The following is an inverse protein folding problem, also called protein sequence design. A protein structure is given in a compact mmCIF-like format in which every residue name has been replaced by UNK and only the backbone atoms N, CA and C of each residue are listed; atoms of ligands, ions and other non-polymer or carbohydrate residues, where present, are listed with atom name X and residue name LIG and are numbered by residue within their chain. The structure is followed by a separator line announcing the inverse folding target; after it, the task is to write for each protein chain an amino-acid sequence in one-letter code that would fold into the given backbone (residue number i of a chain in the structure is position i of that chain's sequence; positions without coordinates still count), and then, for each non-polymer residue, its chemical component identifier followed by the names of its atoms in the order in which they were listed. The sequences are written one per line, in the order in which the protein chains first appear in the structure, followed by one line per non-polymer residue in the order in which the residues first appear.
data_IF_659282893735
#
_entry.id   IF_659282893735
#
_cell.length_a   1.000
_cell.length_b   1.000
_cell.length_c   1.000
_cell.angle_alpha   90.00
_cell.angle_beta   90.00
_cell.angle_gamma   90.00
#
_symmetry.space_group_name_H-M   'P 1'
#
loop_
_entity.id
_entity.type
_entity.pdbx_description
1 polymer ?
#
# COMPACT_ATOMS: atom_id res chain seq x y z
N UNK A 1 37.94 68.50 -43.74
CA UNK A 1 36.33 67.73 -44.19
C UNK A 1 37.15 66.05 -43.75
N UNK A 2 36.32 65.81 -43.16
CA UNK A 2 35.94 64.20 -43.02
C UNK A 2 36.95 63.18 -43.24
N UNK A 3 38.02 62.96 -41.27
CA UNK A 3 37.91 61.52 -41.21
C UNK A 3 37.80 60.17 -41.93
N UNK A 4 38.23 59.35 -41.63
CA UNK A 4 37.78 58.05 -41.09
C UNK A 4 38.99 56.56 -41.08
N UNK A 5 38.82 56.17 -40.11
CA UNK A 5 39.97 55.11 -39.37
C UNK A 5 39.19 53.80 -39.86
N UNK A 6 40.50 52.59 -40.55
CA UNK A 6 39.89 51.64 -40.68
C UNK A 6 40.34 51.02 -39.58
N UNK A 7 39.51 50.13 -38.59
CA UNK A 7 39.33 49.49 -37.56
C UNK A 7 39.61 47.74 -38.15
N UNK A 8 40.43 47.25 -37.94
CA UNK A 8 41.09 45.95 -38.15
C UNK A 8 39.95 45.01 -37.14
N UNK A 9 39.42 44.16 -37.18
CA UNK A 9 38.89 42.73 -36.69
C UNK A 9 39.67 41.80 -36.63
N UNK A 10 40.09 41.80 -35.40
CA UNK A 10 41.00 40.19 -34.74
C UNK A 10 39.85 39.11 -34.97
N UNK A 11 40.43 38.20 -35.32
CA UNK A 11 39.40 36.98 -35.05
C UNK A 11 39.74 36.23 -33.96
N UNK A 12 39.05 35.97 -32.66
CA UNK A 12 40.08 35.25 -31.81
C UNK A 12 39.09 33.74 -32.03
N UNK A 13 40.36 32.49 -32.27
CA UNK A 13 40.15 31.48 -32.45
C UNK A 13 39.63 31.00 -30.86
N UNK A 14 38.18 31.31 -30.75
CA UNK A 14 38.03 30.07 -29.52
C UNK A 14 38.45 28.56 -29.56
N UNK A 15 39.36 28.26 -28.91
CA UNK A 15 39.49 26.99 -28.68
C UNK A 15 39.09 26.51 -27.56
N UNK A 16 37.88 25.54 -26.78
CA UNK A 16 37.31 25.29 -26.54
C UNK A 16 38.20 24.17 -25.62
N UNK A 17 38.41 24.28 -23.99
CA UNK A 17 39.13 23.30 -23.44
C UNK A 17 38.45 21.79 -23.42
N UNK A 18 39.13 20.66 -24.18
CA UNK A 18 38.37 19.35 -23.36
C UNK A 18 38.70 19.34 -21.76
N UNK A 19 38.23 18.19 -21.07
CA UNK A 19 38.76 17.64 -19.87
C UNK A 19 38.10 18.26 -18.71
N UNK A 20 36.80 18.19 -18.30
CA UNK A 20 36.84 17.70 -17.12
C UNK A 20 34.96 17.33 -16.77
N UNK A 21 34.68 15.98 -17.17
CA UNK A 21 34.21 15.15 -15.73
C UNK A 21 33.51 15.86 -15.08
N UNK A 22 31.73 16.06 -15.22
CA UNK A 22 30.65 15.60 -14.47
C UNK A 22 29.60 15.18 -14.70
N UNK A 23 28.94 14.42 -14.18
CA UNK A 23 27.28 14.04 -13.95
C UNK A 23 26.76 14.52 -14.92
N UNK A 24 26.52 13.37 -16.10
CA UNK A 24 25.26 12.57 -16.50
C UNK A 24 24.92 11.77 -15.97
N UNK A 25 24.26 12.18 -14.16
CA UNK A 25 23.41 11.30 -13.52
C UNK A 25 22.21 10.91 -14.57
N UNK A 26 22.91 9.48 -15.17
CA UNK A 26 21.62 8.69 -15.47
C UNK A 26 20.49 8.68 -14.52
N UNK A 27 19.71 9.44 -14.55
CA UNK A 27 18.33 9.41 -14.23
C UNK A 27 18.21 7.91 -14.33
N UNK A 28 17.69 7.19 -13.46
CA UNK A 28 17.35 5.98 -12.68
C UNK A 28 15.85 5.58 -13.61
N UNK A 29 16.13 5.43 -14.55
CA UNK A 29 14.98 5.00 -15.60
C UNK A 29 13.55 4.52 -14.68
N UNK A 30 13.59 5.01 -13.31
CA UNK A 30 12.67 5.09 -12.29
C UNK A 30 11.67 5.81 -11.93
N UNK A 31 11.76 7.20 -12.54
CA UNK A 31 10.77 8.29 -13.03
C UNK A 31 9.64 8.36 -14.30
N UNK A 32 9.97 8.11 -14.74
CA UNK A 32 9.19 7.48 -16.37
C UNK A 32 7.57 7.10 -15.41
N UNK A 33 6.66 8.18 -15.01
CA UNK A 33 4.85 7.78 -14.65
C UNK A 33 4.42 7.11 -15.83
N UNK A 34 3.64 6.06 -15.72
CA UNK A 34 3.36 5.18 -16.72
C UNK A 34 1.93 6.27 -17.53
N UNK A 35 1.44 6.01 -18.82
CA UNK A 35 0.46 6.40 -18.95
C UNK A 35 -0.87 6.45 -18.98
N UNK A 36 -1.14 5.45 -18.05
CA UNK A 36 -2.16 5.40 -16.98
C UNK A 36 -1.96 5.95 -15.81
N UNK A 37 -1.07 5.52 -14.89
CA UNK A 37 -0.89 6.52 -13.73
C UNK A 37 -1.00 7.97 -13.79
N UNK A 38 -1.19 8.35 -15.15
CA UNK A 38 -1.08 10.11 -14.81
C UNK A 38 -2.77 10.38 -14.87
N UNK A 39 -3.83 9.40 -15.12
CA UNK A 39 -5.14 9.46 -14.77
C UNK A 39 -5.55 8.85 -13.25
N UNK A 40 -5.11 7.41 -13.03
CA UNK A 40 -5.40 6.45 -11.57
C UNK A 40 -4.53 6.90 -10.78
N UNK A 41 -3.29 7.78 -11.14
CA UNK A 41 -2.38 7.89 -9.43
C UNK A 41 -1.85 6.32 -8.76
N UNK A 42 -1.52 6.41 -8.07
CA UNK A 42 -1.51 5.37 -6.53
C UNK A 42 -2.76 4.46 -6.61
N UNK A 43 -3.73 4.74 -7.24
CA UNK A 43 -4.56 3.30 -6.96
C UNK A 43 -4.52 2.78 -8.13
N UNK A 44 -3.51 2.81 -9.51
CA UNK A 44 -2.58 2.36 -10.15
C UNK A 44 -1.36 1.15 -10.11
N UNK A 45 -1.33 0.56 -9.66
CA UNK A 45 0.00 -0.49 -9.89
C UNK A 45 0.78 -0.76 -11.67
N UNK A 46 1.84 -0.15 -12.04
CA UNK A 46 2.22 -0.02 -13.24
C UNK A 46 2.57 -1.82 -13.65
N UNK A 47 2.66 -2.27 -12.62
CA UNK A 47 3.36 -3.64 -12.79
C UNK A 47 4.90 -3.41 -12.42
N UNK A 48 5.52 -2.72 -12.52
CA UNK A 48 6.90 -2.46 -11.86
C UNK A 48 7.18 -1.71 -10.93
N UNK A 49 8.08 -1.70 -9.93
CA UNK A 49 8.52 -1.39 -8.49
C UNK A 49 7.59 -2.06 -8.13
N UNK A 50 8.06 -1.24 -6.72
CA UNK A 50 7.65 -2.49 -5.00
C UNK A 50 6.54 -1.59 -4.89
N UNK A 51 5.47 -3.22 -5.38
CA UNK A 51 4.28 -3.54 -4.56
C UNK A 51 4.07 -2.79 -3.20
N UNK A 52 4.65 -3.20 -2.19
CA UNK A 52 5.16 -2.01 -0.94
C UNK A 52 4.90 -1.10 -0.85
N UNK A 53 6.10 -0.73 -1.83
CA UNK A 53 6.32 1.16 -1.84
C UNK A 53 5.30 1.81 -2.71
N UNK A 54 4.64 1.30 -3.64
CA UNK A 54 3.57 2.30 -4.23
C UNK A 54 2.30 2.05 -3.39
N UNK A 55 2.23 1.34 -2.39
CA UNK A 55 0.99 1.61 -1.51
C UNK A 55 0.99 2.11 -0.63
N UNK A 56 2.55 3.01 -0.24
CA UNK A 56 2.66 3.61 0.81
C UNK A 56 2.96 5.23 0.01
N UNK A 57 3.66 5.04 -1.38
CA UNK A 57 3.76 6.14 -1.55
C UNK A 57 2.62 7.07 -2.17
N UNK A 58 2.15 7.79 -1.37
CA UNK A 58 1.86 9.09 -1.30
C UNK A 58 2.79 10.13 -0.65
N UNK A 59 3.70 10.81 -1.00
CA UNK A 59 4.32 11.60 -0.46
C UNK A 59 3.80 12.34 1.10
N UNK A 60 5.09 12.14 1.89
CA UNK A 60 5.12 13.03 3.24
C UNK A 60 3.87 12.96 4.02
N UNK A 61 3.05 12.37 4.22
CA UNK A 61 1.61 12.49 4.93
C UNK A 61 1.66 12.42 7.05
N UNK A 62 2.72 13.44 6.63
CA UNK A 62 2.10 14.07 8.27
C UNK A 62 0.98 14.32 7.92
N UNK A 63 0.12 13.92 8.92
CA UNK A 63 -1.44 14.01 9.10
C UNK A 63 -1.29 15.59 9.41
N UNK A 64 -2.56 16.44 8.28
CA UNK A 64 -2.50 17.81 8.42
C UNK A 64 -2.98 17.99 9.68
N UNK A 65 -3.16 19.87 9.92
CA UNK A 65 -3.94 20.14 10.91
C UNK A 65 -5.19 19.55 11.29
N UNK A 66 -5.77 19.53 10.27
CA UNK A 66 -7.65 18.96 9.89
C UNK A 66 -7.11 17.73 10.55
N UNK A 67 -7.06 17.02 9.61
CA UNK A 67 -6.85 15.49 10.17
C UNK A 67 -6.45 15.24 11.63
N UNK A 68 -5.76 15.92 12.44
CA UNK A 68 -5.18 15.80 13.70
C UNK A 68 -6.03 15.97 14.79
N UNK A 69 -6.93 17.05 14.04
CA UNK A 69 -8.02 17.66 15.10
C UNK A 69 -9.51 16.90 14.91
N UNK A 70 -9.36 16.55 13.57
CA UNK A 70 -10.55 15.08 12.92
C UNK A 70 -10.45 14.02 14.49
N UNK A 71 -9.03 13.49 14.13
CA UNK A 71 -8.90 12.59 14.97
C UNK A 71 -9.00 12.96 16.54
N UNK A 72 -8.32 13.86 16.98
CA UNK A 72 -8.47 14.19 18.70
C UNK A 72 -10.33 14.15 18.65
N UNK A 73 -10.63 15.35 17.92
CA UNK A 73 -12.38 15.23 18.06
C UNK A 73 -13.07 13.56 18.16
N UNK A 74 -12.55 12.56 17.20
CA UNK A 74 -13.17 11.56 17.53
C UNK A 74 -12.85 10.50 18.58
N UNK A 75 -11.57 10.89 18.75
CA UNK A 75 -11.22 10.06 20.60
C UNK A 75 -12.35 10.55 21.71
N UNK A 76 -12.60 11.57 21.78
CA UNK A 76 -13.01 12.14 22.64
C UNK A 76 -14.33 12.15 23.03
N UNK A 77 -15.43 12.07 21.60
CA UNK A 77 -16.59 11.69 21.33
C UNK A 77 -16.72 10.15 22.09
N UNK A 78 -15.61 9.05 21.39
CA UNK A 78 -15.61 7.79 21.89
C UNK A 78 -15.77 8.11 23.40
N UNK A 79 -14.40 8.50 23.80
CA UNK A 79 -14.28 8.51 25.23
C UNK A 79 -15.72 9.41 26.47
N UNK A 80 -16.72 10.09 25.69
CA UNK A 80 -17.89 10.39 26.02
C UNK A 80 -18.94 9.69 26.33
N UNK A 81 -18.80 9.08 25.16
CA UNK A 81 -19.91 8.05 24.66
C UNK A 81 -19.64 6.49 25.46
N UNK A 82 -18.47 6.23 25.46
CA UNK A 82 -18.12 4.88 27.17
C UNK A 82 -18.38 5.61 28.66
N UNK A 83 -18.29 6.59 28.27
CA UNK A 83 -18.41 7.53 30.30
C UNK A 83 -19.91 7.22 30.17
N UNK A 84 -20.53 7.38 29.34
CA UNK A 84 -22.31 7.29 29.61
C UNK A 84 -23.12 6.25 29.39
N UNK A 85 -21.80 4.86 28.91
CA UNK A 85 -21.82 3.44 28.98
C UNK A 85 -21.21 3.14 30.32
N UNK A 86 -20.64 3.91 30.89
CA UNK A 86 -20.33 3.51 32.04
C UNK A 86 -18.77 2.91 32.46
N UNK A 87 -18.19 2.87 31.16
CA UNK A 87 -16.94 2.67 31.28
C UNK A 87 -15.87 3.46 31.13
N UNK A 88 -14.36 2.97 31.85
CA UNK A 88 -13.42 4.09 31.43
C UNK A 88 -12.83 4.00 30.00
N UNK A 89 -12.54 5.35 28.96
CA UNK A 89 -12.12 5.09 28.32
C UNK A 89 -10.92 6.11 27.86
N UNK A 90 -9.58 5.88 27.55
CA UNK A 90 -8.36 6.71 27.34
C UNK A 90 -8.16 7.15 25.85
N UNK A 91 -9.05 8.35 25.82
CA UNK A 91 -7.84 8.67 23.94
C UNK A 91 -6.70 8.91 23.89
N UNK A 92 -6.64 7.97 23.08
CA UNK A 92 -5.63 8.39 21.74
C UNK A 92 -5.10 9.25 21.32
N UNK A 93 -3.54 9.86 21.32
CA UNK A 93 -3.28 11.19 20.96
C UNK A 93 -2.94 10.56 19.27
N UNK A 94 -3.26 12.10 18.55
CA UNK A 94 -2.56 12.13 16.73
C UNK A 94 -1.02 11.47 17.03
N UNK A 95 -0.11 12.57 18.11
CA UNK A 95 0.94 11.92 17.76
C UNK A 95 1.40 10.58 18.60
N UNK A 96 0.68 9.69 19.09
CA UNK A 96 0.67 8.14 19.62
C UNK A 96 0.36 7.06 17.72
N UNK A 97 -0.52 7.81 16.80
CA UNK A 97 -0.37 7.19 15.45
C UNK A 97 0.77 7.58 14.96
N UNK A 98 1.17 8.71 14.93
CA UNK A 98 2.02 9.44 13.85
C UNK A 98 3.48 8.50 14.58
N UNK A 99 3.84 8.38 15.74
CA UNK A 99 5.02 7.77 16.23
C UNK A 99 4.83 5.88 15.96
N UNK A 100 3.12 5.44 15.56
CA UNK A 100 3.90 3.98 14.73
C UNK A 100 3.77 3.82 13.60
N UNK A 101 3.73 5.23 13.09
CA UNK A 101 4.07 5.43 11.09
C UNK A 101 5.44 5.40 11.31
N UNK A 102 6.56 6.37 11.76
CA UNK A 102 7.56 6.66 11.93
C UNK A 102 8.94 5.42 10.91
N UNK A 103 8.51 4.10 11.77
CA UNK A 103 9.61 3.27 11.14
C UNK A 103 9.27 2.64 9.74
N UNK A 104 7.87 2.56 9.09
CA UNK A 104 7.85 2.42 7.76
C UNK A 104 8.33 3.77 7.33
N UNK A 105 8.39 4.84 7.41
CA UNK A 105 8.63 6.35 6.38
C UNK A 105 9.93 6.21 6.43
N UNK A 106 11.18 5.55 7.37
CA UNK A 106 12.61 5.38 7.00
C UNK A 106 12.66 4.42 6.07
N UNK A 107 11.93 3.16 6.20
CA UNK A 107 11.69 2.12 5.28
C UNK A 107 11.49 1.96 3.64
N UNK A 108 10.05 2.82 4.17
CA UNK A 108 9.49 3.24 2.65
C UNK A 108 10.65 4.05 1.95
N UNK A 109 11.88 5.07 2.35
CA UNK A 109 12.52 5.99 2.12
C UNK A 109 14.04 5.62 0.93
N UNK A 110 13.96 4.65 1.41
CA UNK A 110 15.27 3.51 0.77
C UNK A 110 14.65 3.51 -0.56
N UNK A 111 16.02 3.32 -1.41
CA UNK A 111 16.64 2.90 -2.67
C UNK A 111 15.46 1.64 -3.08
N UNK A 112 15.15 1.06 -4.21
CA UNK A 112 14.80 -0.21 -4.34
C UNK A 112 15.59 -0.94 -3.98
N UNK A 113 16.52 -1.46 -3.94
CA UNK A 113 18.28 -2.16 -4.36
C UNK A 113 18.05 -2.28 -2.86
N UNK A 114 18.72 -1.41 -2.11
CA UNK A 114 18.51 -0.82 -0.77
C UNK A 114 17.48 -1.78 0.42
N UNK A 115 16.06 -1.33 -0.25
CA UNK A 115 14.94 -1.89 0.50
C UNK A 115 14.74 -3.42 0.16
N UNK A 116 14.77 -4.11 -1.13
CA UNK A 116 14.81 -5.61 -1.12
C UNK A 116 15.90 -6.33 -0.34
N UNK A 117 17.66 -5.36 -0.39
CA UNK A 117 18.32 -6.05 0.79
C UNK A 117 17.95 -6.01 2.20
N UNK A 118 17.26 -4.82 2.84
CA UNK A 118 16.83 -4.87 3.60
C UNK A 118 15.76 -5.59 4.67
N UNK A 119 14.43 -4.98 3.30
CA UNK A 119 13.29 -5.64 3.61
C UNK A 119 12.52 -6.51 2.61
N UNK A 120 13.07 -7.05 1.96
CA UNK A 120 12.58 -7.81 0.77
C UNK A 120 11.13 -7.44 0.35
N UNK A 121 10.42 -7.87 0.04
CA UNK A 121 9.05 -7.44 -0.45
C UNK A 121 8.09 -6.68 0.75
N UNK A 122 8.91 -6.71 1.94
CA UNK A 122 7.93 -6.00 3.28
C UNK A 122 6.70 -6.90 3.83
N UNK A 123 6.27 -7.70 3.27
CA UNK A 123 5.27 -8.69 3.50
C UNK A 123 5.61 -9.05 4.99
N UNK A 124 6.84 -9.86 5.32
CA UNK A 124 6.91 -10.26 6.66
C UNK A 124 7.88 -9.28 7.54
N UNK A 125 8.58 -8.55 7.05
CA UNK A 125 9.53 -7.90 7.07
C UNK A 125 9.23 -6.64 7.97
N UNK A 126 8.22 -6.09 7.34
CA UNK A 126 7.56 -5.14 7.78
C UNK A 126 6.12 -5.03 8.26
N UNK A 127 5.44 -6.23 8.05
CA UNK A 127 4.29 -6.47 8.77
C UNK A 127 4.47 -7.10 9.61
N UNK A 128 5.21 -7.67 10.27
CA UNK A 128 5.52 -8.13 11.38
C UNK A 128 6.63 -7.14 12.69
N UNK A 129 6.84 -5.99 12.45
CA UNK A 129 7.18 -5.28 13.46
C UNK A 129 6.47 -4.58 13.59
N UNK A 130 6.30 -5.20 15.79
CA UNK A 130 5.61 -4.41 15.91
C UNK A 130 6.19 -4.56 17.76
N UNK A 131 7.44 -4.52 17.65
CA UNK A 131 7.73 -4.36 19.25
C UNK A 131 7.88 -3.06 19.76
N UNK A 132 7.34 -1.68 19.32
CA UNK A 132 7.29 -0.29 19.55
C UNK A 132 5.88 0.60 18.86
N UNK A 133 4.74 -0.62 19.23
CA UNK A 133 3.93 -0.08 18.91
C UNK A 133 3.16 0.49 20.54
N UNK A 134 2.90 2.05 20.55
CA UNK A 134 2.57 2.47 21.84
C UNK A 134 1.40 1.93 22.30
N UNK A 135 1.66 1.08 23.45
CA UNK A 135 0.36 0.33 24.53
C UNK A 135 -0.81 1.30 24.21
N UNK A 136 -2.07 0.49 23.85
CA UNK A 136 -2.98 1.12 23.91
C UNK A 136 -3.61 0.71 25.36
N UNK A 137 -3.73 2.33 25.66
CA UNK A 137 -3.81 2.65 27.48
C UNK A 137 -5.23 2.09 27.72
N UNK A 138 -6.19 1.74 26.71
CA UNK A 138 -7.32 1.18 27.21
C UNK A 138 -7.33 -0.52 26.86
N UNK A 139 -6.31 -1.31 26.42
CA UNK A 139 -5.90 -2.56 27.13
C UNK A 139 -5.91 -3.05 28.33
N UNK A 140 -5.11 -1.79 29.17
CA UNK A 140 -4.86 -2.81 30.38
C UNK A 140 -6.19 -2.23 31.28
N UNK A 141 -7.19 -1.45 30.77
CA UNK A 141 -8.77 -0.90 31.25
C UNK A 141 -9.78 -2.67 30.81
N UNK A 142 -9.19 -3.41 29.71
CA UNK A 142 -9.82 -4.15 29.74
C UNK A 142 -9.64 -5.59 30.22
N UNK A 143 -8.09 -6.05 30.28
CA UNK A 143 -7.86 -7.22 31.22
C UNK A 143 -8.11 -7.54 32.49
N UNK A 144 -8.52 -6.35 33.18
CA UNK A 144 -8.84 -6.18 34.20
C UNK A 144 -10.38 -6.20 34.47
N UNK A 145 -10.95 -6.39 33.65
CA UNK A 145 -12.56 -6.24 33.46
C UNK A 145 -12.71 -8.18 33.42
N UNK A 146 -14.26 -8.31 34.40
CA UNK A 146 -14.49 -9.78 33.91
C UNK A 146 -14.97 -10.11 32.84
N UNK A 147 -14.84 -11.68 32.43
CA UNK A 147 -15.69 -11.93 31.02
C UNK A 147 -16.91 -11.43 30.18
N UNK A 148 -17.68 -10.93 31.62
CA UNK A 148 -18.89 -10.44 31.13
C UNK A 148 -18.95 -8.80 31.55
N UNK A 149 -18.06 -8.37 32.01
CA UNK A 149 -17.72 -6.96 32.00
C UNK A 149 -17.12 -6.13 30.34
N UNK A 150 -16.44 -7.17 30.35
CA UNK A 150 -15.50 -7.09 28.90
C UNK A 150 -16.31 -7.00 27.37
N UNK A 151 -17.49 -8.17 27.51
CA UNK A 151 -18.43 -8.24 26.74
C UNK A 151 -19.37 -7.22 26.49
N UNK A 152 -19.39 -6.96 27.77
CA UNK A 152 -20.30 -5.26 27.73
C UNK A 152 -19.32 -4.32 27.55
N UNK A 153 -18.21 -3.86 27.71
CA UNK A 153 -17.20 -2.73 26.88
C UNK A 153 -16.94 -2.91 25.21
N UNK A 154 -16.93 -4.11 25.55
CA UNK A 154 -16.57 -4.31 23.70
C UNK A 154 -17.89 -4.29 22.91
N UNK A 155 -19.28 -4.53 23.22
CA UNK A 155 -20.35 -4.18 22.80
C UNK A 155 -20.82 -2.40 22.94
N UNK A 156 -20.13 -1.63 24.30
CA UNK A 156 -20.86 -0.45 23.66
C UNK A 156 -19.24 0.38 22.87
N UNK A 157 -18.43 -0.03 22.95
CA UNK A 157 -17.33 0.72 21.87
C UNK A 157 -17.77 0.21 20.67
N UNK A 158 -17.87 -0.82 20.10
CA UNK A 158 -17.83 -1.43 18.74
C UNK A 158 -19.27 -1.82 18.40
N UNK A 159 -20.54 -1.63 19.32
CA UNK A 159 -21.66 -2.31 18.83
C UNK A 159 -22.15 -3.70 18.82
N UNK A 160 -23.09 -3.82 18.21
CA UNK A 160 -23.76 -5.51 18.11
C UNK A 160 -23.25 -5.70 17.14
N UNK A 161 -21.91 -7.15 17.46
CA UNK A 161 -21.05 -7.54 16.42
C UNK A 161 -21.83 -8.78 15.75
N UNK A 162 -22.98 -9.02 16.50
CA UNK A 162 -23.75 -10.61 16.01
C UNK A 162 -24.25 -10.79 14.61
N UNK A 163 -24.43 -9.89 14.17
CA UNK A 163 -24.31 -9.16 12.60
C UNK A 163 -23.50 -9.58 11.53
N UNK A 164 -22.40 -9.65 11.72
CA UNK A 164 -21.26 -9.84 11.12
C UNK A 164 -20.71 -10.86 10.91
N UNK A 165 -20.83 -12.12 12.28
CA UNK A 165 -20.89 -13.88 11.49
C UNK A 165 -22.16 -14.16 10.60
N UNK A 166 -23.01 -13.75 10.55
CA UNK A 166 -24.05 -14.23 9.66
C UNK A 166 -23.72 -14.38 8.25
N UNK A 167 -23.14 -12.98 7.59
CA UNK A 167 -22.52 -13.27 6.44
C UNK A 167 -21.61 -13.34 5.74
N UNK A 168 -20.90 -14.72 6.76
CA UNK A 168 -19.78 -15.66 6.30
C UNK A 168 -20.36 -16.96 5.92
N UNK A 169 -21.62 -17.64 6.69
CA UNK A 169 -21.95 -19.01 6.43
C UNK A 169 -23.23 -19.03 5.52
N UNK A 170 -23.39 -19.36 4.17
CA UNK A 170 -23.78 -19.77 3.36
C UNK A 170 -23.13 -20.44 1.93
N UNK A 171 -22.87 -21.12 1.93
CA UNK A 171 -22.00 -21.55 0.75
C UNK A 171 -22.77 -21.54 -0.17
N UNK A 172 -23.10 -20.99 -1.16
CA UNK A 172 -23.26 -20.91 -2.52
C UNK A 172 -24.66 -19.50 -2.64
N UNK A 173 -24.42 -18.62 -1.77
CA UNK A 173 -25.19 -17.07 -1.74
C UNK A 173 -25.08 -16.19 -3.58
N UNK A 174 -25.90 -16.00 -4.32
CA UNK A 174 -24.93 -15.17 -5.06
C UNK A 174 -24.90 -13.85 -4.70
N UNK A 175 -23.60 -13.10 -4.47
CA UNK A 175 -23.26 -11.84 -3.89
C UNK A 175 -23.94 -10.76 -4.54
N UNK A 176 -25.26 -10.84 -3.55
CA UNK A 176 -26.19 -9.76 -4.12
C UNK A 176 -25.78 -8.71 -2.81
N UNK A 177 -25.25 -7.73 -3.82
CA UNK A 177 -24.62 -6.36 -2.81
C UNK A 177 -24.59 -6.02 -1.57
N UNK A 178 -23.12 -5.77 -1.19
CA UNK A 178 -22.92 -5.04 -0.32
C UNK A 178 -23.96 -5.12 1.40
N UNK A 179 -24.01 -5.53 2.45
CA UNK A 179 -25.00 -5.37 3.13
C UNK A 179 -25.64 -4.06 3.54
N UNK A 180 -26.05 -2.61 3.11
CA UNK A 180 -26.53 -1.58 4.19
C UNK A 180 -25.74 -1.58 5.22
N UNK A 181 -24.61 -0.90 5.38
CA UNK A 181 -24.00 -0.51 7.02
C UNK A 181 -24.94 -0.70 7.76
N UNK A 182 -25.31 -1.37 9.19
CA UNK A 182 -25.90 -0.79 10.32
C UNK A 182 -25.96 0.65 10.75
N UNK A 183 -27.05 1.28 10.92
CA UNK A 183 -27.31 2.35 11.59
C UNK A 183 -26.16 2.67 12.49
N UNK A 184 -25.55 4.56 12.30
CA UNK A 184 -24.51 4.50 13.09
C UNK A 184 -24.82 4.03 14.59
N UNK A 185 -26.14 4.09 15.19
CA UNK A 185 -26.54 4.11 16.89
C UNK A 185 -26.09 2.55 17.03
N UNK A 186 -26.50 1.48 16.00
CA UNK A 186 -26.19 -0.06 15.89
C UNK A 186 -24.67 -0.57 16.11
N UNK A 187 -23.69 0.83 15.51
CA UNK A 187 -22.35 0.60 15.32
C UNK A 187 -21.12 1.12 16.43
N UNK A 188 -21.85 1.19 17.79
CA UNK A 188 -21.44 1.41 19.29
C UNK A 188 -20.78 3.17 19.58
N UNK A 189 -20.27 3.10 20.44
CA UNK A 189 -19.51 4.30 20.84
C UNK A 189 -18.28 4.86 19.40
N UNK A 190 -17.68 4.10 18.56
CA UNK A 190 -16.83 4.28 17.56
C UNK A 190 -17.76 4.78 16.72
N UNK A 191 -18.59 3.71 15.93
CA UNK A 191 -19.03 4.40 14.79
C UNK A 191 -20.52 5.53 14.68
N UNK A 192 -20.49 5.56 16.04
CA UNK A 192 -21.42 7.74 16.63
C UNK A 192 -20.38 8.61 16.23
N UNK A 193 -18.90 8.34 16.69
CA UNK A 193 -17.90 8.78 16.96
C UNK A 193 -17.32 9.61 15.25
N UNK A 194 -17.39 8.13 14.28
CA UNK A 194 -16.61 8.25 13.45
C UNK A 194 -18.32 8.74 12.37
N UNK A 195 -19.65 8.85 12.54
CA UNK A 195 -20.41 9.47 11.89
C UNK A 195 -20.51 11.15 12.17
N UNK A 196 -20.38 11.38 13.57
CA UNK A 196 -20.42 12.66 13.86
C UNK A 196 -18.96 13.54 13.28
N UNK A 197 -17.60 12.94 13.45
CA UNK A 197 -16.25 13.46 12.79
C UNK A 197 -16.55 13.33 11.00
N UNK A 198 -16.41 12.11 10.37
CA UNK A 198 -16.02 12.09 9.36
C UNK A 198 -17.44 11.62 8.53
N UNK A 199 -18.67 11.41 8.64
CA UNK A 199 -20.11 11.66 7.85
C UNK A 199 -19.99 13.21 7.56
N UNK A 200 -19.77 13.81 7.80
CA UNK A 200 -19.99 15.35 7.58
C UNK A 200 -19.08 15.63 6.42
N UNK A 201 -17.68 15.18 6.68
CA UNK A 201 -16.88 15.39 6.03
C UNK A 201 -16.85 14.33 4.32
N UNK A 202 -17.27 13.42 4.49
CA UNK A 202 -18.33 12.60 3.21
C UNK A 202 -19.22 13.44 2.85
N UNK A 203 -18.64 14.64 1.93
CA UNK A 203 -19.42 14.59 0.37
C UNK A 203 -19.72 13.18 -0.30
N UNK A 204 -20.94 13.17 -0.49
CA UNK A 204 -21.22 11.84 -1.41
C UNK A 204 -20.41 10.85 -1.98
N UNK A 205 -19.72 10.35 -1.38
CA UNK A 205 -19.06 8.83 -2.10
C UNK A 205 -18.61 8.68 -3.07
N UNK A 206 -17.59 8.96 -3.57
CA UNK A 206 -17.14 8.71 -5.65
C UNK A 206 -18.18 7.17 -5.03
N UNK A 207 -19.07 6.67 -5.66
CA UNK A 207 -19.57 5.25 -6.08
C UNK A 207 -18.64 4.19 -7.10
N UNK A 208 -17.83 3.96 -6.56
CA UNK A 208 -17.05 3.27 -6.97
C UNK A 208 -17.75 2.01 -8.39
N UNK A 209 -18.58 1.67 -8.07
CA UNK A 209 -19.36 0.87 -8.91
C UNK A 209 -19.82 1.78 -10.11
N UNK A 210 -19.57 2.89 -9.73
CA UNK A 210 -19.90 3.07 -11.58
C UNK A 210 -18.82 3.44 -12.53
N UNK A 211 -17.43 2.96 -12.09
CA UNK A 211 -16.13 2.61 -12.76
C UNK A 211 -15.57 1.02 -12.54
N UNK A 212 -16.57 0.21 -12.29
CA UNK A 212 -16.80 -1.53 -12.30
C UNK A 212 -16.18 -1.72 -13.48
N UNK A 213 -17.03 -0.89 -14.83
CA UNK A 213 -15.92 -1.32 -16.23
C UNK A 213 -15.06 -1.10 -16.26
N UNK A 214 -14.53 -0.29 -15.90
CA UNK A 214 -12.95 0.33 -16.29
C UNK A 214 -12.00 -0.32 -15.21
N UNK A 215 -11.85 -0.98 -14.06
CA UNK A 215 -11.81 -1.32 -13.25
C UNK A 215 -11.62 -3.18 -13.72
N UNK A 216 -12.66 -3.29 -14.52
CA UNK A 216 -12.40 -5.22 -15.43
C UNK A 216 -11.52 -4.73 -16.42
N UNK A 217 -11.50 -3.32 -17.38
CA UNK A 217 -11.08 -3.38 -18.46
C UNK A 217 -9.54 -3.06 -18.21
N UNK A 218 -8.79 -2.47 -17.00
CA UNK A 218 -7.39 -2.65 -16.62
C UNK A 218 -7.51 -3.43 -16.04
N UNK A 219 -7.62 -4.58 -15.10
CA UNK A 219 -7.54 -5.82 -14.90
C UNK A 219 -7.06 -6.52 -16.27
N UNK A 220 -7.93 -6.54 -17.54
CA UNK A 220 -7.78 -6.89 -18.69
C UNK A 220 -6.77 -6.43 -19.43
N UNK A 221 -6.23 -5.28 -19.58
CA UNK A 221 -5.14 -5.26 -20.11
C UNK A 221 -4.00 -5.16 -19.06
N UNK A 222 -3.84 -5.60 -17.48
CA UNK A 222 -2.65 -6.20 -16.93
C UNK A 222 -2.50 -7.52 -17.52
N UNK A 223 -3.69 -8.45 -17.20
CA UNK A 223 -3.29 -9.67 -18.37
C UNK A 223 -2.54 -9.68 -19.55
N UNK A 224 -3.31 -8.76 -20.20
CA UNK A 224 -2.81 -9.06 -21.62
C UNK A 224 -1.01 -8.60 -21.79
N UNK A 225 -0.70 -7.52 -21.02
CA UNK A 225 0.76 -7.08 -20.74
C UNK A 225 1.52 -8.10 -19.96
N UNK A 226 1.02 -8.67 -18.88
CA UNK A 226 2.07 -10.20 -18.79
C UNK A 226 1.77 -11.11 -19.73
N UNK A 227 0.61 -11.59 -20.75
CA UNK A 227 1.00 -12.66 -21.46
C UNK A 227 1.34 -12.42 -22.91
N UNK A 228 2.28 -10.99 -22.94
CA UNK A 228 2.44 -10.56 -24.09
C UNK A 228 3.71 -11.20 -24.58
N UNK A 229 3.50 -11.99 -26.08
CA UNK A 229 4.56 -12.88 -26.69
C UNK A 229 5.99 -12.24 -26.41
N UNK A 230 6.17 -10.78 -26.43
CA UNK A 230 7.23 -9.56 -26.81
C UNK A 230 8.01 -9.96 -24.73
N UNK A 231 7.41 -10.44 -24.44
CA UNK A 231 8.00 -10.76 -22.84
C UNK A 231 8.76 -11.98 -22.76
N UNK A 232 8.64 -13.28 -23.77
CA UNK A 232 9.41 -14.33 -23.65
C UNK A 232 10.35 -14.44 -23.43
N UNK A 233 11.27 -13.93 -24.07
CA UNK A 233 12.59 -14.20 -24.33
C UNK A 233 13.17 -13.41 -22.53
N UNK A 234 12.81 -12.03 -22.41
CA UNK A 234 12.98 -11.59 -21.00
C UNK A 234 12.33 -12.16 -19.96
N UNK A 235 11.57 -13.10 -19.82
CA UNK A 235 10.79 -14.00 -18.87
C UNK A 235 12.11 -15.20 -18.58
N UNK A 236 12.40 -15.64 -19.94
CA UNK A 236 13.56 -17.08 -20.09
C UNK A 236 14.91 -16.18 -19.39
N UNK A 237 15.50 -15.26 -19.78
CA UNK A 237 16.58 -14.76 -19.54
C UNK A 237 16.48 -14.96 -17.75
N UNK A 238 15.46 -14.01 -17.40
CA UNK A 238 15.16 -13.81 -15.64
C UNK A 238 15.13 -15.02 -15.17
N UNK A 239 14.18 -16.04 -15.74
CA UNK A 239 14.25 -17.53 -14.99
C UNK A 239 15.83 -17.78 -15.09
N UNK A 240 16.16 -17.66 -15.93
CA UNK A 240 18.09 -18.36 -15.81
C UNK A 240 18.94 -17.67 -14.76
N UNK A 241 18.95 -16.20 -14.28
CA UNK A 241 19.27 -15.73 -13.78
C UNK A 241 18.46 -15.66 -12.30
N UNK A 242 17.16 -16.03 -11.73
CA UNK A 242 16.89 -16.27 -10.65
C UNK A 242 17.11 -18.11 -10.72
N UNK A 243 17.03 -18.83 -11.26
CA UNK A 243 17.84 -20.44 -11.17
C UNK A 243 19.41 -20.25 -10.88
N UNK A 244 20.54 -19.14 -10.82
CA UNK A 244 21.65 -19.21 -10.69
C UNK A 244 21.88 -18.67 -9.57
N UNK A 245 20.75 -17.76 -8.85
CA UNK A 245 20.61 -17.41 -7.52
C UNK A 245 20.26 -18.13 -6.93
N UNK A 246 19.76 -19.32 -7.23
CA UNK A 246 18.89 -20.56 -5.98
C UNK A 246 17.42 -20.87 -6.38
N UNK A 247 16.78 -20.53 -6.99
CA UNK A 247 15.46 -20.33 -7.32
C UNK A 247 15.15 -20.86 -9.13
N UNK A 248 15.31 -22.23 -9.06
CA UNK A 248 15.05 -22.75 -10.55
C UNK A 248 13.72 -23.35 -10.55
N UNK A 249 13.01 -22.82 -9.60
CA UNK A 249 11.25 -23.66 -10.09
C UNK A 249 10.63 -22.24 -10.20
N UNK A 250 11.20 -21.30 -10.37
CA UNK A 250 10.03 -20.10 -10.62
C UNK A 250 10.09 -20.11 -12.23
N UNK A 251 8.54 -20.20 -12.51
CA UNK A 251 8.45 -19.47 -14.07
C UNK A 251 7.82 -18.09 -14.57
N UNK A 252 7.27 -17.40 -13.30
CA UNK A 252 6.92 -15.89 -13.63
C UNK A 252 7.82 -15.12 -13.15
N UNK A 253 8.40 -14.03 -12.77
CA UNK A 253 8.11 -12.81 -12.07
C UNK A 253 7.52 -12.87 -10.66
N UNK A 254 6.16 -12.88 -10.84
CA UNK A 254 5.25 -13.09 -9.90
C UNK A 254 5.41 -13.91 -8.97
N UNK A 255 6.01 -15.12 -9.30
CA UNK A 255 6.38 -16.41 -8.53
C UNK A 255 7.11 -16.20 -7.22
N UNK A 256 7.89 -15.26 -7.17
CA UNK A 256 9.16 -14.83 -6.47
C UNK A 256 8.30 -14.24 -4.98
N UNK A 257 7.33 -13.26 -5.19
CA UNK A 257 6.47 -12.51 -4.45
C UNK A 257 5.39 -13.53 -4.05
N UNK A 258 4.40 -14.12 -5.18
CA UNK A 258 3.82 -15.19 -4.46
C UNK A 258 4.52 -16.42 -3.37
N UNK A 259 5.39 -16.88 -4.09
CA UNK A 259 6.15 -17.73 -2.71
C UNK A 259 6.74 -17.35 -1.91
N UNK A 260 6.73 -16.36 -1.34
CA UNK A 260 6.58 -15.88 0.02
C UNK A 260 5.07 -15.47 0.81
N UNK A 261 4.16 -14.96 -0.23
CA UNK A 261 2.78 -14.60 0.50
C UNK A 261 2.17 -16.18 0.51
N UNK A 262 2.77 -17.32 0.27
CA UNK A 262 2.36 -18.58 0.50
C UNK A 262 2.85 -19.19 1.67
N UNK A 263 4.14 -19.09 2.56
CA UNK A 263 4.62 -19.45 3.53
C UNK A 263 4.15 -18.83 4.10
N UNK A 264 4.00 -17.24 3.79
CA UNK A 264 2.86 -16.61 5.63
C UNK A 264 1.76 -16.83 5.65
N UNK A 265 1.29 -17.43 4.65
CA UNK A 265 -0.60 -17.95 4.54
C UNK A 265 -0.44 -19.40 5.44
N UNK A 266 0.84 -20.11 4.78
CA UNK A 266 0.86 -21.29 5.92
C UNK A 266 1.39 -21.45 6.93
N UNK A 267 1.94 -20.80 7.72
CA UNK A 267 2.17 -20.11 8.88
C UNK A 267 0.98 -19.76 9.70
N UNK A 268 -0.03 -18.75 8.81
CA UNK A 268 -1.45 -18.32 9.59
C UNK A 268 -1.76 -19.25 9.73
N UNK A 269 -2.09 -20.24 8.98
CA UNK A 269 -3.15 -21.57 8.90
C UNK A 269 -2.66 -22.10 9.85
N UNK A 270 -1.11 -22.87 9.92
CA UNK A 270 -0.48 -23.38 11.25
C UNK A 270 -1.42 -23.02 12.68
N UNK A 271 -1.00 -21.27 12.43
CA UNK A 271 -1.45 -21.00 14.18
C UNK A 271 -2.61 -21.44 14.61
N UNK A 272 -3.60 -21.21 13.46
CA UNK A 272 -5.17 -21.06 13.74
C UNK A 272 -5.68 -22.82 14.20
N UNK A 273 -5.34 -23.62 13.17
CA UNK A 273 -5.40 -25.18 13.61
C UNK A 273 -5.07 -25.39 14.68
N UNK A 274 -4.18 -25.28 15.67
CA UNK A 274 -3.83 -25.42 16.81
C UNK A 274 -4.45 -24.83 18.02
N UNK A 275 -5.49 -24.01 18.01
CA UNK A 275 -6.11 -23.19 19.19
C UNK A 275 -7.72 -23.27 19.05
N UNK A 276 -8.36 -24.22 20.24
CA UNK A 276 -9.56 -24.69 20.52
C UNK A 276 -10.52 -23.64 20.18
N UNK A 277 -11.03 -22.87 18.97
CA UNK A 277 -12.06 -22.32 18.74
C UNK A 277 -12.53 -20.69 19.60
N UNK A 278 -11.36 -20.41 19.77
CA UNK A 278 -11.42 -19.00 20.44
C UNK A 278 -11.24 -18.10 19.38
N UNK A 279 -11.76 -17.41 18.76
CA UNK A 279 -11.43 -15.96 18.02
C UNK A 279 -11.32 -15.09 19.16
N UNK A 280 -9.56 -15.09 18.83
CA UNK A 280 -8.79 -14.04 19.30
C UNK A 280 -9.22 -12.59 18.92
N UNK A 281 -9.87 -12.17 19.58
CA UNK A 281 -10.71 -10.59 19.18
C UNK A 281 -10.32 -10.02 18.46
N UNK A 282 -9.54 -9.79 17.05
CA UNK A 282 -9.39 -8.36 16.12
C UNK A 282 -8.48 -7.22 16.95
N UNK A 283 -7.88 -7.72 17.75
CA UNK A 283 -6.96 -6.76 18.97
C UNK A 283 -5.23 -7.47 19.35
N UNK A 284 -5.11 -9.06 18.77
CA UNK A 284 -3.46 -9.11 19.00
C UNK A 284 -2.97 -8.96 17.50
N UNK A 285 -1.54 -7.85 17.34
CA UNK A 285 -0.94 -8.12 15.92
C UNK A 285 -1.02 -9.72 15.97
N UNK A 286 -1.36 -10.36 14.75
CA UNK A 286 -1.88 -11.73 14.11
C UNK A 286 -0.50 -12.13 13.76
N UNK A 287 0.73 -11.79 14.08
CA UNK A 287 2.71 -11.93 13.92
C UNK A 287 2.64 -12.33 15.33
N UNK A 288 2.13 -12.00 16.20
CA UNK A 288 2.71 -12.05 17.80
C UNK A 288 2.70 -13.24 18.52
N UNK A 289 0.93 -14.04 17.49
CA UNK A 289 0.90 -15.61 18.30
C UNK A 289 1.43 -16.46 17.28
N UNK A 290 2.48 -16.34 16.26
CA UNK A 290 2.85 -16.71 15.35
C UNK A 290 4.82 -17.98 15.88
N UNK A 291 4.59 -18.67 15.68
CA UNK A 291 5.85 -19.21 15.77
C UNK A 291 7.25 -18.65 15.38
N UNK A 292 7.64 -17.67 15.91
CA UNK A 292 8.55 -16.83 15.57
C UNK A 292 10.13 -17.26 15.05
N UNK A 293 10.22 -18.50 15.58
CA UNK A 293 11.39 -19.47 14.87
C UNK A 293 10.89 -19.59 13.41
N UNK A 294 9.76 -19.83 13.02
CA UNK A 294 9.23 -19.85 11.56
C UNK A 294 8.89 -18.41 11.18
N UNK A 295 8.85 -17.70 11.58
CA UNK A 295 8.43 -16.24 11.10
C UNK A 295 10.34 -15.72 10.42
N UNK A 296 10.84 -16.13 11.64
CA UNK A 296 12.14 -15.22 11.73
C UNK A 296 13.03 -16.58 10.19
N UNK A 297 12.88 -17.57 9.92
CA UNK A 297 12.67 -18.35 9.07
C UNK A 297 12.31 -17.62 7.53
N UNK A 298 10.98 -17.13 7.59
CA UNK A 298 10.20 -16.61 6.19
C UNK A 298 11.11 -15.23 6.25
N UNK A 299 11.37 -14.25 6.81
CA UNK A 299 11.81 -13.41 6.72
C UNK A 299 13.21 -12.91 6.27
N UNK A 300 13.74 -14.02 6.90
CA UNK A 300 15.29 -14.96 6.09
C UNK A 300 14.86 -15.28 4.47
N UNK A 301 13.79 -15.94 4.01
CA UNK A 301 13.71 -16.32 2.68
C UNK A 301 13.36 -14.96 2.19
N UNK A 302 12.30 -14.23 2.60
CA UNK A 302 11.66 -13.42 1.70
C UNK A 302 13.27 -12.28 1.27
N UNK A 303 13.96 -11.63 2.29
CA UNK A 303 15.06 -11.05 1.95
C UNK A 303 15.75 -11.23 0.48
N UNK A 304 16.25 -12.68 0.57
CA UNK A 304 17.33 -13.27 0.23
C UNK A 304 16.57 -13.52 -1.60
N UNK A 305 15.38 -13.62 -1.92
CA UNK A 305 14.78 -14.05 -2.71
C UNK A 305 14.32 -12.51 -3.73
N UNK A 306 14.12 -11.69 -2.67
CA UNK A 306 13.31 -10.20 -3.00
C UNK A 306 15.07 -9.78 -3.36
N UNK A 307 16.13 -9.73 -3.04
CA UNK A 307 17.17 -9.43 -3.66
C UNK A 307 17.53 -10.02 -4.97
N UNK A 308 17.66 -11.01 -4.88
CA UNK A 308 18.05 -12.43 -5.93
C UNK A 308 17.11 -11.75 -7.30
N UNK A 309 15.47 -11.46 -6.77
CA UNK A 309 14.79 -11.35 -7.92
C UNK A 309 14.67 -9.77 -7.99
N UNK A 310 15.23 -8.98 -7.37
CA UNK A 310 15.57 -7.71 -7.76
C UNK A 310 16.13 -7.53 -8.56
N UNK A 311 17.01 -7.99 -8.45
CA UNK A 311 18.66 -7.98 -9.62
C UNK A 311 18.68 -8.37 -10.78
N UNK A 312 17.43 -9.71 -10.87
CA UNK A 312 17.26 -10.40 -12.23
C UNK A 312 16.33 -10.01 -12.83
N UNK A 313 15.25 -8.89 -12.06
CA UNK A 313 14.52 -8.18 -12.74
C UNK A 313 15.27 -6.65 -13.62
N UNK A 314 15.70 -6.11 -12.83
CA UNK A 314 16.64 -5.32 -13.51
C UNK A 314 17.66 -5.29 -14.49
N UNK A 315 17.78 -6.38 -14.59
CA UNK A 315 19.00 -7.01 -15.66
C UNK A 315 18.45 -7.44 -16.72
N UNK A 316 16.95 -8.33 -16.48
CA UNK A 316 16.46 -9.34 -18.13
C UNK A 316 15.53 -8.71 -17.83
N UNK A 317 14.57 -7.66 -17.08
CA UNK A 317 12.59 -7.98 -17.87
C UNK A 317 12.40 -6.87 -17.40
N UNK A 318 12.48 -5.58 -16.51
CA UNK A 318 11.97 -4.33 -16.47
C UNK A 318 11.98 -3.63 -17.70
N UNK A 319 12.68 -3.59 -18.52
CA UNK A 319 13.31 -2.23 -20.28
C UNK A 319 12.14 -2.98 -20.57
N UNK A 320 12.42 -4.25 -21.22
CA UNK A 320 11.34 -4.68 -22.12
C UNK A 320 9.64 -5.07 -21.50
N UNK A 321 9.88 -5.12 -20.26
CA UNK A 321 8.32 -5.15 -19.88
C UNK A 321 7.93 -3.31 -19.80
N UNK A 322 8.78 -2.57 -19.38
CA UNK A 322 8.03 -1.26 -19.66
C UNK A 322 7.62 -0.87 -21.13
N UNK A 323 8.75 -1.33 -21.73
CA UNK A 323 8.32 -0.79 -22.93
C UNK A 323 6.90 -1.79 -23.61
N UNK A 324 6.33 -2.60 -23.26
CA UNK A 324 5.27 -2.80 -24.00
C UNK A 324 4.15 -2.95 -22.78
N UNK A 325 4.22 -2.57 -21.62
CA UNK A 325 3.24 -1.56 -20.87
C UNK A 325 2.93 -0.36 -21.62
N UNK A 326 3.74 0.15 -21.83
CA UNK A 326 3.80 1.56 -22.37
C UNK A 326 3.29 1.52 -22.94
N UNK A 327 3.11 1.01 -24.06
CA UNK A 327 2.80 1.05 -25.41
C UNK A 327 1.24 0.72 -25.72
N UNK A 328 0.56 -0.27 -25.01
CA UNK A 328 -0.27 -0.80 -24.84
C UNK A 328 -1.52 0.02 -23.36
N UNK A 329 -0.94 0.51 -22.69
CA UNK A 329 -1.05 1.91 -21.88
C UNK A 329 -1.54 3.02 -22.57
N UNK A 330 -0.71 3.11 -23.52
CA UNK A 330 -0.86 4.24 -24.26
C UNK A 330 -2.34 4.19 -25.13
N UNK A 331 -2.19 3.01 -25.92
CA UNK A 331 -3.69 2.37 -26.29
C UNK A 331 -4.86 2.57 -25.70
N UNK A 332 -4.97 2.09 -24.00
CA UNK A 332 -5.77 1.92 -23.56
C UNK A 332 -6.12 3.44 -23.21
N UNK A 333 -5.75 4.20 -22.76
CA UNK A 333 -5.85 5.66 -22.30
C UNK A 333 -6.30 5.88 -23.67
N UNK A 334 -5.97 5.96 -25.12
CA UNK A 334 -6.39 6.70 -25.77
C UNK A 334 -8.09 5.86 -26.48
N UNK A 335 -8.36 4.69 -26.04
CA UNK A 335 -9.80 4.14 -26.00
C UNK A 335 -10.62 4.69 -24.76
N UNK A 336 -10.26 4.66 -23.60
CA UNK A 336 -10.15 4.66 -22.34
C UNK A 336 -10.54 6.32 -21.50
N UNK A 337 -10.32 7.51 -22.75
CA UNK A 337 -9.75 8.93 -22.38
C UNK A 337 -11.18 9.78 -21.50
N UNK A 338 -12.15 9.51 -21.71
CA UNK A 338 -13.00 10.41 -21.04
C UNK A 338 -13.33 9.35 -19.81
N UNK A 339 -13.48 8.00 -19.77
CA UNK A 339 -14.08 7.50 -18.61
C UNK A 339 -12.46 7.35 -17.23
N UNK A 340 -11.34 8.05 -17.82
CA UNK A 340 -10.56 8.06 -16.82
C UNK A 340 -10.02 9.51 -16.60
N UNK A 341 -10.82 10.28 -18.04
CA UNK A 341 -10.60 12.17 -17.13
C UNK A 341 -11.58 12.23 -16.28
N UNK A 342 -12.98 11.68 -16.12
CA UNK A 342 -14.11 10.98 -15.07
C UNK A 342 -13.59 10.57 -13.82
N UNK A 343 -13.01 9.69 -14.04
CA UNK A 343 -11.94 8.83 -12.88
C UNK A 343 -11.39 9.98 -11.96
N UNK A 344 -10.30 10.28 -13.33
CA UNK A 344 -9.28 11.23 -12.20
C UNK A 344 -10.17 12.31 -11.70
N UNK A 345 -11.19 12.94 -12.74
CA UNK A 345 -12.11 14.38 -11.74
C UNK A 345 -12.84 13.86 -10.37
N UNK A 346 -13.19 12.94 -10.46
CA UNK A 346 -13.82 12.38 -8.96
C UNK A 346 -13.54 12.43 -8.22
N UNK A 347 -12.72 11.49 -8.45
CA UNK A 347 -11.01 11.09 -7.55
C UNK A 347 -10.48 12.52 -6.77
N UNK A 348 -9.62 12.98 -7.88
CA UNK A 348 -8.95 14.34 -7.32
C UNK A 348 -9.86 14.82 -6.46
N UNK A 349 -10.54 15.62 -7.05
CA UNK A 349 -11.41 16.62 -7.08
C UNK A 349 -11.96 16.69 -5.58
N UNK A 350 -12.29 15.37 -4.75
CA UNK A 350 -13.19 14.90 -3.69
C UNK A 350 -11.93 14.45 -3.04
N UNK A 351 -10.92 13.90 -2.90
CA UNK A 351 -9.81 13.24 -2.42
C UNK A 351 -9.02 14.10 -2.09
N UNK A 352 -8.70 15.36 -2.51
CA UNK A 352 -8.21 16.73 -2.40
C UNK A 352 -8.49 17.38 -0.94
N UNK A 353 -9.72 17.06 -0.57
CA UNK A 353 -10.27 17.83 0.73
C UNK A 353 -10.62 17.17 1.79
N UNK A 354 -9.64 15.79 1.87
CA UNK A 354 -9.34 15.23 2.90
C UNK A 354 -8.40 15.82 3.90
#
# INVERSE_FOLDING_TARGET
MTMWASMGAVALVLTACSDDSDDTAASSSSDEQSPLEEYMGGMYSSGFGNRAVSSVGSEDREMSEEERQNFQRFEELVAECMQEEGFEYVPRSADDLESANSEFEEAFALEPEEFAEEYGYGFTTLMAGNEEEPADPNEEIREDMSETEREAYDRALWGDMTGTEEAVSEEGAEQTAPPEPPAPEDRGCQGQASAEVYEQSEGESVDMRDFDGLMSDVSALQERIRSDPRLEDAVSEWQHCMADGGYPDFEHPDDAEQSVLQRMNELYTASQEGEDGGSSGMMTNPFDELDQEELAEIQEYEVDVATVDYACQQEHYLETYREVAFEMEEEFVEQHKEELEQFRDEVVQRGGQG
#
